data_IF_564180032601
#
_entry.id   IF_564180032601
#
_cell.length_a   1.000
_cell.length_b   1.000
_cell.length_c   1.000
_cell.angle_alpha   90.00
_cell.angle_beta   90.00
_cell.angle_gamma   90.00
#
_symmetry.space_group_name_H-M   'P 1'
#
loop_
_entity.id
_entity.type
_entity.pdbx_description
1 polymer ?
#
# COMPACT_ATOMS: atom_id res chain seq x y z
N UNK A 1 -5.10 -4.85 14.38
CA UNK A 1 -5.90 -4.55 13.29
C UNK A 1 -4.63 -3.98 12.04
N UNK A 2 -4.79 -4.89 11.41
CA UNK A 2 -3.99 -4.11 10.09
C UNK A 2 -4.28 -2.86 9.49
N UNK A 3 -3.28 -2.12 9.57
CA UNK A 3 -3.24 -0.73 8.85
C UNK A 3 -2.44 -1.03 7.43
N UNK A 4 -2.85 -0.59 6.37
CA UNK A 4 -2.37 -0.68 5.06
C UNK A 4 -1.58 0.83 4.54
N UNK A 5 -0.10 1.22 4.58
CA UNK A 5 -0.03 2.45 4.01
C UNK A 5 0.96 2.26 2.28
N UNK A 6 0.18 3.21 1.34
CA UNK A 6 0.15 3.36 0.27
C UNK A 6 1.24 4.65 0.14
N UNK A 7 2.24 4.37 -0.34
CA UNK A 7 3.15 5.73 0.02
C UNK A 7 2.86 6.96 -1.69
N UNK A 8 2.80 8.21 -1.52
CA UNK A 8 2.65 8.89 -2.86
C UNK A 8 3.41 8.61 -4.07
N UNK A 9 3.32 9.39 -4.43
CA UNK A 9 3.84 9.36 -6.20
C UNK A 9 5.43 9.39 -5.86
N UNK A 10 6.59 9.29 -6.70
CA UNK A 10 7.91 9.67 -5.94
C UNK A 10 8.42 9.65 -4.66
N UNK A 11 7.73 8.63 -3.77
CA UNK A 11 7.88 8.53 -1.76
C UNK A 11 7.89 6.74 -1.79
N UNK A 12 8.72 6.11 -0.91
CA UNK A 12 8.84 5.10 -0.43
C UNK A 12 8.10 5.57 0.97
N UNK A 13 8.17 3.77 1.52
CA UNK A 13 7.68 3.91 3.06
C UNK A 13 8.37 4.45 3.89
N UNK A 14 9.62 5.32 3.94
CA UNK A 14 10.18 6.19 4.62
C UNK A 14 9.47 7.62 4.86
N UNK A 15 8.61 7.35 3.99
CA UNK A 15 7.47 9.00 4.31
C UNK A 15 6.64 9.11 5.32
N UNK A 16 6.71 7.69 6.11
CA UNK A 16 5.83 7.35 7.27
C UNK A 16 6.74 6.86 8.36
N UNK A 17 8.03 7.47 8.61
CA UNK A 17 8.88 7.25 9.44
C UNK A 17 8.67 8.49 10.48
N UNK A 18 7.55 9.19 10.75
CA UNK A 18 7.50 10.32 11.90
C UNK A 18 5.64 10.06 11.80
N UNK A 19 4.84 8.75 11.78
CA UNK A 19 3.46 8.40 11.76
C UNK A 19 3.77 6.85 12.90
N UNK A 20 3.38 6.95 13.96
CA UNK A 20 3.39 6.20 15.13
C UNK A 20 1.80 6.10 15.31
N UNK A 21 1.62 4.35 15.62
CA UNK A 21 0.60 3.97 15.66
C UNK A 21 0.20 3.38 17.10
N UNK A 22 -0.59 3.26 17.86
CA UNK A 22 -0.54 2.25 18.51
C UNK A 22 -0.19 0.64 18.42
N UNK A 23 -0.10 0.38 19.76
CA UNK A 23 0.79 -0.72 19.08
C UNK A 23 -0.26 -2.18 19.11
N UNK A 24 -1.36 -2.03 18.84
CA UNK A 24 -2.61 -2.94 18.47
C UNK A 24 -2.89 -3.16 17.15
N UNK A 25 -1.79 -2.30 16.65
CA UNK A 25 -2.00 -1.74 15.15
C UNK A 25 -0.73 -2.54 14.34
N UNK A 26 -1.07 -3.43 13.19
CA UNK A 26 -0.01 -3.86 12.56
C UNK A 26 0.13 -3.07 11.37
N UNK A 27 1.17 -2.56 11.01
CA UNK A 27 1.84 -1.63 9.94
C UNK A 27 1.93 -2.10 8.76
N UNK A 28 1.69 -2.42 7.57
CA UNK A 28 1.69 -3.12 6.70
C UNK A 28 1.61 -2.05 5.28
N UNK A 29 2.92 -1.80 5.01
CA UNK A 29 3.29 -1.74 3.37
C UNK A 29 3.40 -2.04 2.67
N UNK A 30 2.36 -1.26 1.41
CA UNK A 30 2.14 -1.66 -0.01
C UNK A 30 3.02 -0.73 -0.55
N UNK A 31 3.69 -1.53 -1.40
CA UNK A 31 4.70 -0.87 -2.37
C UNK A 31 4.71 -1.21 -4.07
N UNK A 32 4.37 0.48 -4.82
CA UNK A 32 4.24 0.47 -5.71
C UNK A 32 4.33 -1.00 -6.61
N UNK A 33 3.96 -1.19 -7.58
CA UNK A 33 4.14 -2.59 -8.76
C UNK A 33 4.43 -1.88 -10.02
N UNK A 34 5.13 -2.29 -11.04
CA UNK A 34 4.98 -2.31 -12.29
C UNK A 34 3.70 -1.50 -12.85
N UNK A 35 3.36 -0.99 -13.42
CA UNK A 35 1.56 -1.00 -14.37
C UNK A 35 1.97 -2.07 -15.80
N UNK A 36 1.06 -2.85 -15.44
CA UNK A 36 1.40 -3.21 -17.23
C UNK A 36 0.72 -2.61 -18.93
N UNK A 37 1.22 -3.03 -19.79
CA UNK A 37 0.84 -2.26 -20.57
C UNK A 37 -0.62 -2.50 -21.27
N UNK A 38 -1.41 -1.33 -20.82
CA UNK A 38 -2.85 -1.45 -21.63
C UNK A 38 -3.74 -1.70 -20.29
N UNK A 39 -2.73 -1.72 -19.09
CA UNK A 39 -3.87 -1.75 -18.16
C UNK A 39 -4.65 -0.38 -17.19
N UNK A 40 -6.06 -0.67 -17.38
CA UNK A 40 -6.54 0.58 -16.63
C UNK A 40 -6.06 0.74 -15.23
N UNK A 41 -6.44 2.21 -14.75
CA UNK A 41 -6.34 2.13 -13.04
C UNK A 41 -7.37 1.31 -12.07
N UNK A 42 -8.40 0.80 -12.73
CA UNK A 42 -9.06 -0.26 -12.31
C UNK A 42 -7.82 -1.38 -12.01
N UNK A 43 -7.84 -1.82 -12.98
CA UNK A 43 -7.13 -3.08 -12.95
C UNK A 43 -5.65 -3.08 -12.25
N UNK A 44 -5.18 -2.03 -12.11
CA UNK A 44 -3.40 -1.97 -11.86
C UNK A 44 -4.26 -1.39 -9.61
N UNK A 45 -5.39 -1.01 -9.33
CA UNK A 45 -5.28 -0.38 -7.86
C UNK A 45 -6.08 -2.17 -7.68
N UNK A 46 -6.55 -3.11 -8.36
CA UNK A 46 -7.02 -4.45 -8.03
C UNK A 46 -5.91 -5.36 -7.55
N UNK A 47 -4.83 -5.22 -8.48
CA UNK A 47 -3.30 -5.89 -8.31
C UNK A 47 -2.54 -5.34 -7.24
N UNK A 48 -2.41 -4.17 -6.93
CA UNK A 48 -1.95 -3.32 -6.26
C UNK A 48 -2.69 -3.52 -4.53
N UNK A 49 -3.86 -3.98 -4.31
CA UNK A 49 -4.64 -4.42 -3.33
C UNK A 49 -4.64 -5.81 -2.85
N UNK A 50 -3.95 -6.70 -3.94
CA UNK A 50 -3.89 -8.55 -4.12
C UNK A 50 -3.62 -8.93 -2.55
N UNK A 51 -2.34 -7.90 -1.93
CA UNK A 51 -1.75 -8.45 -0.43
C UNK A 51 -3.08 -8.29 0.58
N UNK A 52 -3.99 -7.27 0.53
CA UNK A 52 -4.85 -7.03 1.30
C UNK A 52 -5.55 -7.99 2.06
N UNK A 53 -5.80 -8.23 3.19
CA UNK A 53 -6.42 -9.14 4.22
C UNK A 53 -7.27 -8.87 4.04
N UNK A 54 -8.69 -9.77 3.54
CA UNK A 54 -10.25 -9.01 3.09
C UNK A 54 -11.11 -9.95 4.08
N UNK A 55 -10.57 -10.98 4.60
CA UNK A 55 -11.18 -11.84 5.33
C UNK A 55 -11.76 -11.99 7.06
#
# INVERSE_FOLDING_TARGET
>A
MKVYFISGLAADRRVFKNIVLPDEHEIVHLDWITPLKGESLREYSQRLSSPIDSS
#
